data_IF_599919776385
#
_entry.id   IF_599919776385
#
_cell.length_a   1.000
_cell.length_b   1.000
_cell.length_c   1.000
_cell.angle_alpha   90.00
_cell.angle_beta   90.00
_cell.angle_gamma   90.00
#
_symmetry.space_group_name_H-M   'P 1'
#
loop_
_entity.id
_entity.type
_entity.pdbx_description
1 polymer ?
#
# COMPACT_ATOMS: atom_id res chain seq x y z
N UNK A 1 -16.27 21.43 -11.04
CA UNK A 1 -15.12 20.27 -11.64
C UNK A 1 -14.21 20.22 -12.59
N UNK A 2 -12.90 20.55 -12.39
CA UNK A 2 -11.95 20.41 -13.80
C UNK A 2 -10.35 19.60 -13.33
N UNK A 3 -10.65 19.24 -14.24
CA UNK A 3 -9.07 18.42 -14.09
C UNK A 3 -8.37 18.52 -13.64
N UNK A 4 -7.49 19.68 -12.64
CA UNK A 4 -7.08 20.34 -11.57
C UNK A 4 -7.51 20.10 -10.52
N UNK A 5 -8.96 19.93 -10.10
CA UNK A 5 -9.42 19.88 -9.01
C UNK A 5 -9.51 18.24 -8.27
N UNK A 6 -9.48 17.55 -9.68
CA UNK A 6 -9.74 15.81 -9.49
C UNK A 6 -8.07 15.62 -9.53
N UNK A 7 -6.78 16.18 -9.95
CA UNK A 7 -5.82 15.88 -9.56
C UNK A 7 -5.15 16.05 -7.97
N UNK A 8 -5.79 16.83 -7.58
CA UNK A 8 -5.72 17.67 -6.06
C UNK A 8 -6.29 16.41 -5.47
N UNK A 9 -7.70 15.82 -5.97
CA UNK A 9 -8.19 15.21 -4.97
C UNK A 9 -7.79 13.54 -5.01
N UNK A 10 -7.25 12.97 -5.92
CA UNK A 10 -6.24 11.78 -6.49
C UNK A 10 -5.15 12.00 -5.25
N UNK A 11 -4.27 13.08 -5.28
CA UNK A 11 -3.07 13.15 -5.00
C UNK A 11 -3.43 13.32 -3.07
N UNK A 12 -4.04 14.23 -3.14
CA UNK A 12 -4.24 14.60 -1.49
C UNK A 12 -5.34 13.75 -0.71
N UNK A 13 -6.11 12.82 -1.23
CA UNK A 13 -6.82 11.92 -0.92
C UNK A 13 -8.33 13.19 -0.19
N UNK A 14 -8.51 13.88 -1.05
CA UNK A 14 -9.30 15.09 -0.71
C UNK A 14 -10.74 14.56 -1.04
N UNK A 15 -11.68 15.20 0.15
CA UNK A 15 -13.15 14.99 0.08
C UNK A 15 -12.79 13.62 0.58
N UNK A 16 -13.97 12.24 0.11
CA UNK A 16 -14.16 11.34 0.67
C UNK A 16 -13.41 10.11 0.78
N UNK A 17 -12.29 9.44 1.61
CA UNK A 17 -11.29 8.70 1.44
C UNK A 17 -11.78 7.53 0.89
N UNK A 18 -10.72 6.48 -0.04
CA UNK A 18 -11.60 5.30 -0.38
C UNK A 18 -11.74 4.55 0.56
N UNK A 19 -11.26 3.97 2.01
CA UNK A 19 -11.55 3.19 2.80
C UNK A 19 -13.05 3.79 3.75
N UNK A 20 -13.53 5.04 3.57
CA UNK A 20 -14.86 5.76 4.10
C UNK A 20 -15.79 4.91 2.79
N UNK A 21 -15.31 4.93 1.30
CA UNK A 21 -16.30 4.96 0.65
C UNK A 21 -16.57 3.99 0.81
N UNK A 22 -15.73 2.27 0.86
CA UNK A 22 -15.44 0.84 1.16
C UNK A 22 -16.46 0.45 2.30
N UNK A 23 -16.43 1.44 3.50
CA UNK A 23 -16.96 1.31 4.37
C UNK A 23 -18.64 1.56 4.10
N UNK A 24 -18.85 2.34 3.47
CA UNK A 24 -20.23 2.93 2.75
C UNK A 24 -20.86 1.92 2.29
N UNK A 25 -20.06 1.38 0.98
CA UNK A 25 -20.58 0.06 0.04
C UNK A 25 -20.69 -0.77 0.68
N UNK A 26 -19.93 -1.80 1.91
CA UNK A 26 -20.15 -2.92 2.83
C UNK A 26 -21.49 -2.79 3.35
N UNK A 27 -21.81 -2.10 3.76
CA UNK A 27 -23.29 -1.23 4.80
C UNK A 27 -24.58 -1.02 3.70
N UNK A 28 -24.15 -1.50 2.25
CA UNK A 28 -25.44 -1.21 0.94
C UNK A 28 -25.72 0.01 1.29
N UNK A 29 -24.81 1.39 1.10
CA UNK A 29 -24.97 2.68 1.53
C UNK A 29 -25.04 3.26 -0.30
N UNK A 30 -24.95 2.65 -1.59
CA UNK A 30 -24.53 2.71 -2.62
C UNK A 30 -24.94 4.02 -3.34
N UNK A 31 -26.71 4.31 -2.76
CA UNK A 31 -27.18 5.58 -3.75
C UNK A 31 -26.33 6.82 -2.96
N UNK A 32 -26.09 7.19 -1.53
CA UNK A 32 -25.35 7.73 -0.95
C UNK A 32 -23.75 8.35 -1.46
N UNK A 33 -23.49 7.32 -1.94
CA UNK A 33 -21.79 7.39 -2.82
C UNK A 33 -22.33 7.54 -3.98
N UNK A 34 -23.28 7.53 -4.74
CA UNK A 34 -23.63 7.91 -5.80
C UNK A 34 -24.04 9.48 -5.94
N UNK A 35 -24.93 9.92 -4.79
CA UNK A 35 -25.46 11.33 -4.59
C UNK A 35 -23.83 11.86 -4.46
N UNK A 36 -23.24 11.87 -3.63
CA UNK A 36 -21.68 12.16 -2.71
C UNK A 36 -20.74 12.51 -4.94
N UNK A 37 -21.18 11.35 -5.44
CA UNK A 37 -20.43 11.60 -6.44
C UNK A 37 -20.44 12.91 -7.87
N UNK A 38 -22.37 12.63 -7.61
CA UNK A 38 -22.75 13.44 -8.28
C UNK A 38 -23.09 14.79 -8.09
N UNK A 39 -23.19 15.42 -7.12
CA UNK A 39 -23.70 16.26 -6.39
C UNK A 39 -22.67 17.18 -5.71
N UNK A 40 -21.81 16.50 -5.28
CA UNK A 40 -20.13 17.10 -4.31
C UNK A 40 -19.21 16.91 -5.10
N UNK A 41 -19.34 16.25 -6.66
CA UNK A 41 -17.74 15.98 -7.22
C UNK A 41 -16.92 15.01 -6.12
N UNK A 42 -17.30 14.28 -5.88
CA UNK A 42 -16.21 13.12 -4.87
C UNK A 42 -15.55 12.49 -6.00
N UNK A 43 -14.60 12.38 -6.67
CA UNK A 43 -13.76 11.15 -7.11
C UNK A 43 -14.00 10.08 -6.78
N UNK A 44 -13.57 9.78 -5.55
CA UNK A 44 -13.51 8.27 -4.92
C UNK A 44 -14.65 7.54 -4.99
N UNK A 45 -15.45 8.69 -4.50
CA UNK A 45 -17.00 8.13 -4.84
C UNK A 45 -17.74 7.55 -6.24
N UNK A 46 -17.46 8.52 -7.05
CA UNK A 46 -17.78 8.27 -8.74
C UNK A 46 -17.08 7.06 -8.66
N UNK A 47 -15.63 6.75 -8.60
CA UNK A 47 -14.87 5.28 -8.86
C UNK A 47 -15.33 4.22 -8.21
N UNK A 48 -15.75 4.31 -7.08
CA UNK A 48 -16.18 2.99 -6.40
C UNK A 48 -17.75 2.86 -6.59
N UNK A 49 -18.59 4.01 -7.12
CA UNK A 49 -19.92 3.69 -7.69
C UNK A 49 -19.63 3.10 -8.74
N UNK A 50 -19.19 3.45 -9.44
CA UNK A 50 -19.50 2.85 -11.02
C UNK A 50 -18.84 1.05 -11.14
N UNK A 51 -17.39 0.73 -10.28
CA UNK A 51 -17.08 -0.30 -9.48
C UNK A 51 -18.38 -1.09 -9.36
N UNK A 52 -19.43 -0.86 -8.74
CA UNK A 52 -20.34 -1.55 -8.02
C UNK A 52 -21.85 -1.57 -8.66
N UNK A 53 -21.68 -0.82 -9.26
CA UNK A 53 -22.86 -0.63 -10.67
C UNK A 53 -22.49 -1.47 -11.74
N UNK A 54 -21.25 -1.77 -11.76
CA UNK A 54 -20.47 -2.79 -13.55
C UNK A 54 -21.03 -4.07 -12.34
N UNK A 55 -20.37 -4.11 -11.01
CA UNK A 55 -21.04 -5.44 -10.66
C UNK A 55 -22.20 -6.01 -10.45
N UNK A 56 -23.19 -5.32 -10.71
CA UNK A 56 -24.66 -5.21 -10.54
C UNK A 56 -25.42 -4.74 -12.33
N UNK A 57 -24.39 -4.99 -13.02
CA UNK A 57 -24.90 -4.91 -14.56
C UNK A 57 -25.67 -3.85 -14.58
N UNK A 58 -25.42 -2.61 -13.61
CA UNK A 58 -26.52 -1.43 -14.02
C UNK A 58 -25.34 -0.72 -14.88
N UNK A 59 -25.04 -0.31 -16.03
CA UNK A 59 -24.10 -0.04 -16.79
C UNK A 59 -24.67 1.33 -17.61
N UNK A 60 -25.51 1.78 -17.52
CA UNK A 60 -26.13 2.91 -17.84
C UNK A 60 -26.09 3.63 -16.69
N UNK A 61 -26.21 3.42 -15.50
CA UNK A 61 -26.44 4.21 -14.12
C UNK A 61 -24.52 4.67 -13.99
N UNK A 62 -24.01 3.70 -14.25
CA UNK A 62 -22.33 3.34 -14.01
C UNK A 62 -21.93 4.91 -15.09
N UNK A 63 -22.46 4.74 -16.43
CA UNK A 63 -22.05 5.91 -17.09
C UNK A 63 -22.47 6.91 -16.94
N UNK A 64 -23.83 7.18 -16.55
CA UNK A 64 -23.76 8.63 -15.61
C UNK A 64 -23.13 9.17 -14.70
N UNK A 65 -22.70 8.34 -13.45
CA UNK A 65 -21.96 8.26 -12.51
C UNK A 65 -20.62 8.92 -13.19
N UNK A 66 -20.00 8.34 -14.02
CA UNK A 66 -18.45 8.80 -15.10
C UNK A 66 -18.09 10.03 -15.74
N UNK A 67 -19.44 10.43 -16.55
CA UNK A 67 -19.71 10.92 -17.39
C UNK A 67 -19.20 12.26 -17.04
N UNK A 68 -19.86 12.50 -16.52
CA UNK A 68 -19.45 14.05 -15.88
C UNK A 68 -17.40 14.60 -15.55
N UNK A 69 -17.39 13.43 -15.18
CA UNK A 69 -16.11 13.12 -14.52
C UNK A 69 -15.25 13.11 -15.69
N UNK A 70 -15.78 12.31 -16.91
CA UNK A 70 -14.70 11.68 -18.07
C UNK A 70 -14.53 13.16 -19.09
N UNK A 71 -15.72 13.82 -19.26
CA UNK A 71 -16.06 15.55 -19.65
C UNK A 71 -14.87 16.06 -19.17
N UNK A 72 -14.46 16.52 -17.98
CA UNK A 72 -13.21 17.24 -18.12
C UNK A 72 -11.67 17.04 -18.74
N UNK A 73 -12.07 16.02 -19.17
CA UNK A 73 -10.44 15.24 -20.05
C UNK A 73 -9.65 14.77 -19.18
N UNK A 74 -9.54 14.37 -17.42
CA UNK A 74 -8.89 13.95 -16.87
C UNK A 74 -8.57 12.32 -17.27
N UNK A 75 -7.48 12.00 -17.38
CA UNK A 75 -6.76 11.09 -17.77
C UNK A 75 -7.75 9.43 -16.74
N UNK A 76 -7.47 9.71 -15.38
CA UNK A 76 -8.20 8.80 -14.93
C UNK A 76 -9.40 8.55 -14.72
N UNK A 77 -10.46 9.14 -15.34
CA UNK A 77 -11.74 9.56 -15.24
C UNK A 77 -12.28 8.49 -16.79
N UNK A 78 -11.31 9.35 -17.61
CA UNK A 78 -11.53 8.48 -19.01
C UNK A 78 -11.07 7.18 -18.78
N UNK A 79 -9.82 6.99 -18.38
CA UNK A 79 -10.07 5.00 -17.99
C UNK A 79 -10.88 4.66 -17.34
N UNK A 80 -11.46 5.05 -16.41
CA UNK A 80 -12.74 4.08 -15.69
C UNK A 80 -13.56 4.47 -16.88
N UNK A 81 -14.40 5.40 -17.35
CA UNK A 81 -15.21 5.50 -18.14
C UNK A 81 -15.45 4.33 -19.76
N UNK A 82 -13.88 4.21 -20.02
CA UNK A 82 -13.37 3.42 -20.82
C UNK A 82 -13.70 1.27 -20.03
N UNK A 83 -13.56 1.61 -19.59
CA UNK A 83 -13.66 0.20 -18.45
C UNK A 83 -15.28 0.03 -18.55
N UNK A 84 -16.19 1.06 -18.54
CA UNK A 84 -17.74 0.72 -18.54
C UNK A 84 -18.28 0.60 -20.14
N UNK A 85 -17.26 0.91 -20.97
CA UNK A 85 -17.36 0.72 -22.37
C UNK A 85 -17.03 -0.80 -22.66
N UNK A 86 -16.38 -1.07 -22.01
CA UNK A 86 -15.05 -2.17 -22.17
C UNK A 86 -16.28 -3.81 -21.44
N UNK A 87 -17.23 -3.40 -20.80
CA UNK A 87 -17.62 -4.37 -19.51
C UNK A 87 -19.50 -4.44 -21.06
N UNK A 88 -19.50 -3.82 -21.68
CA UNK A 88 -20.87 -3.60 -23.00
C UNK A 88 -20.22 -3.80 -23.57
N UNK A 89 -18.89 -4.24 -24.04
CA UNK A 89 -18.72 -4.72 -25.69
C UNK A 89 -18.34 -3.30 -26.43
N UNK A 90 -18.44 -2.52 -26.44
CA UNK A 90 -18.09 -1.29 -27.02
C UNK A 90 -16.34 -0.76 -27.19
N UNK A 91 -15.59 -1.65 -27.80
CA UNK A 91 -14.31 -1.61 -27.80
C UNK A 91 -13.77 0.12 -28.33
N UNK A 92 -14.42 0.36 -29.44
CA UNK A 92 -13.75 1.42 -30.06
C UNK A 92 -14.14 2.59 -29.32
N UNK A 93 -15.29 2.96 -28.92
CA UNK A 93 -15.77 4.12 -28.14
C UNK A 93 -14.66 4.35 -27.34
N UNK A 94 -14.79 3.05 -26.36
CA UNK A 94 -13.53 2.92 -24.98
C UNK A 94 -11.80 3.59 -25.66
N UNK A 95 -11.72 3.02 -26.73
CA UNK A 95 -10.20 3.44 -27.36
C UNK A 95 -10.14 4.78 -27.80
N UNK A 96 -11.08 4.98 -28.31
CA UNK A 96 -11.22 6.94 -28.19
C UNK A 96 -11.08 7.99 -27.23
N UNK A 97 -11.86 7.61 -26.41
CA UNK A 97 -11.33 7.67 -25.15
C UNK A 97 -10.45 8.26 -24.60
N UNK A 98 -9.48 7.24 -24.23
CA UNK A 98 -8.54 6.97 -23.80
C UNK A 98 -7.10 7.80 -24.92
N UNK A 99 -7.32 7.68 -26.24
CA UNK A 99 -6.02 7.26 -26.94
C UNK A 99 -5.49 8.65 -26.84
N UNK A 100 -4.31 8.58 -26.89
CA UNK A 100 -3.13 9.73 -26.54
C UNK A 100 -3.10 10.04 -27.71
N UNK A 101 -2.86 11.76 -27.44
CA UNK A 101 -2.27 12.82 -28.66
C UNK A 101 -1.17 12.51 -29.20
N UNK A 102 -0.25 12.53 -29.89
CA UNK A 102 1.07 12.40 -30.25
C UNK A 102 2.14 13.59 -29.81
N UNK A 103 1.25 14.50 -29.53
CA UNK A 103 1.40 15.85 -29.08
C UNK A 103 2.14 16.07 -27.71
N UNK A 104 1.29 15.67 -27.36
CA UNK A 104 1.34 15.69 -25.63
C UNK A 104 2.04 13.88 -25.09
N UNK A 105 3.26 14.00 -25.08
CA UNK A 105 3.66 13.22 -24.25
C UNK A 105 3.86 12.50 -22.89
N UNK A 106 2.45 12.55 -22.47
CA UNK A 106 2.65 11.81 -21.14
C UNK A 106 2.15 10.60 -20.89
N UNK A 107 3.94 9.61 -20.81
CA UNK A 107 3.87 8.32 -20.72
C UNK A 107 2.59 7.62 -19.57
N UNK A 108 1.94 8.06 -18.74
CA UNK A 108 0.79 7.39 -18.66
C UNK A 108 -0.39 7.54 -19.42
N UNK A 109 -0.31 8.40 -20.60
CA UNK A 109 -1.52 8.09 -21.27
C UNK A 109 -1.39 6.61 -22.00
N UNK A 110 0.09 6.35 -22.46
CA UNK A 110 0.54 5.12 -23.40
C UNK A 110 0.08 4.10 -22.39
N UNK A 111 0.52 3.81 -21.29
CA UNK A 111 0.24 3.03 -20.15
C UNK A 111 -1.52 3.03 -20.03
N UNK A 112 -2.26 3.86 -20.04
CA UNK A 112 -3.89 3.48 -20.00
C UNK A 112 -4.54 3.07 -21.33
N UNK A 113 -3.76 3.18 -22.32
CA UNK A 113 -4.14 3.00 -23.94
C UNK A 113 -3.96 1.77 -23.96
N UNK A 114 -2.53 0.97 -23.56
CA UNK A 114 -2.29 -0.18 -23.73
C UNK A 114 -3.02 -1.04 -22.89
N UNK A 115 -2.99 -0.55 -21.60
CA UNK A 115 -4.09 -1.11 -20.97
C UNK A 115 -5.43 -1.88 -21.73
N UNK A 116 -6.09 -0.96 -22.06
CA UNK A 116 -7.41 -0.74 -22.54
C UNK A 116 -7.52 -1.42 -23.90
N UNK A 117 -6.45 -1.87 -24.88
CA UNK A 117 -5.88 -2.14 -26.01
C UNK A 117 -6.19 -3.77 -25.42
N UNK A 118 -4.97 -4.09 -24.48
CA UNK A 118 -5.07 -5.74 -23.93
C UNK A 118 -6.19 -6.17 -23.41
N UNK A 119 -7.29 -5.42 -22.48
CA UNK A 119 -8.39 -5.52 -22.01
C UNK A 119 -9.21 -5.83 -22.95
N UNK A 120 -9.57 -5.32 -24.24
CA UNK A 120 -9.86 -5.50 -25.40
C UNK A 120 -9.46 -6.48 -25.79
N UNK A 121 -8.63 -7.41 -25.72
CA UNK A 121 -7.71 -8.31 -26.34
C UNK A 121 -6.81 -8.28 -27.63
N UNK A 122 -6.78 -7.09 -27.68
CA UNK A 122 -5.77 -6.15 -28.58
C UNK A 122 -4.45 -6.40 -28.32
N UNK A 123 -3.59 -7.62 -27.79
CA UNK A 123 -2.51 -7.44 -26.78
C UNK A 123 -1.34 -7.27 -27.90
N UNK A 124 -1.55 -7.35 -29.34
CA UNK A 124 -0.59 -6.88 -30.36
C UNK A 124 0.05 -5.46 -30.48
N UNK A 125 -1.52 -5.05 -30.85
CA UNK A 125 -1.25 -3.81 -30.79
C UNK A 125 -1.06 -3.08 -29.35
N UNK A 126 -1.34 -3.44 -28.22
CA UNK A 126 -0.65 -3.01 -27.57
C UNK A 126 0.87 -2.71 -27.07
N UNK A 127 1.40 -4.22 -27.51
CA UNK A 127 2.91 -4.10 -28.01
C UNK A 127 3.39 -3.23 -28.70
N UNK A 128 2.96 -2.94 -30.35
CA UNK A 128 3.27 -2.25 -30.60
C UNK A 128 3.06 -0.30 -30.63
N UNK A 129 2.14 -0.19 -29.80
CA UNK A 129 2.55 1.14 -29.28
C UNK A 129 3.21 1.55 -28.18
N UNK A 130 3.78 0.30 -27.39
CA UNK A 130 4.86 0.35 -26.26
C UNK A 130 6.31 -0.03 -26.50
N UNK A 131 6.47 -0.76 -28.11
CA UNK A 131 8.14 -0.86 -28.32
C UNK A 131 8.64 0.45 -28.52
N UNK A 132 8.03 1.23 -29.01
CA UNK A 132 9.09 2.22 -29.53
C UNK A 132 9.39 3.50 -28.48
N UNK A 133 9.06 2.92 -27.21
CA UNK A 133 8.90 3.71 -25.82
C UNK A 133 10.03 3.00 -24.61
N UNK A 134 9.97 2.25 -25.13
CA UNK A 134 10.62 1.09 -23.92
C UNK A 134 11.94 1.87 -23.02
N UNK A 135 12.33 3.18 -23.70
CA UNK A 135 13.47 3.83 -22.94
C UNK A 135 12.76 4.42 -21.70
N UNK A 136 11.58 4.36 -21.44
CA UNK A 136 10.51 4.95 -19.79
C UNK A 136 10.41 3.31 -19.41
N UNK A 137 10.98 3.95 -17.89
CA UNK A 137 10.48 2.48 -16.87
C UNK A 137 9.34 2.41 -16.60
N UNK A 138 8.49 3.41 -16.85
CA UNK A 138 6.61 2.94 -16.56
C UNK A 138 6.49 2.08 -18.12
N UNK A 139 6.70 2.84 -18.98
CA UNK A 139 6.10 1.78 -20.67
C UNK A 139 6.60 0.28 -20.50
N UNK A 140 8.01 0.30 -20.10
CA UNK A 140 8.61 -1.23 -19.66
C UNK A 140 7.75 -1.79 -19.09
N UNK A 141 7.29 -1.44 -17.65
CA UNK A 141 6.33 -2.01 -16.54
C UNK A 141 5.25 -2.59 -17.92
N UNK A 142 3.94 -1.24 -18.11
CA UNK A 142 3.47 -1.53 -18.71
C UNK A 142 3.30 -2.68 -20.00
N UNK A 143 4.35 -2.69 -20.61
CA UNK A 143 4.45 -4.04 -21.32
C UNK A 143 4.76 -5.12 -21.06
N UNK A 144 4.90 -5.11 -19.51
CA UNK A 144 5.11 -6.89 -18.99
C UNK A 144 3.79 -6.61 -18.47
N UNK A 145 2.89 -5.93 -17.79
CA UNK A 145 1.80 -6.47 -17.42
C UNK A 145 0.88 -6.53 -18.41
N UNK A 146 0.62 -5.89 -19.53
CA UNK A 146 0.04 -6.41 -20.48
C UNK A 146 -0.35 -7.23 -21.01
N UNK A 147 0.86 -7.52 -21.31
CA UNK A 147 1.45 -9.08 -21.80
C UNK A 147 1.53 -10.08 -21.21
N UNK A 148 0.82 -10.18 -19.41
CA UNK A 148 0.85 -11.20 -18.75
C UNK A 148 -0.56 -12.24 -19.16
N UNK A 149 -0.13 -13.50 -19.09
CA UNK A 149 -1.27 -14.91 -19.97
C UNK A 149 -1.35 -14.74 -21.31
N UNK A 150 -0.63 -13.41 -21.56
CA UNK A 150 -1.38 -13.44 -23.12
C UNK A 150 -0.61 -14.35 -24.31
N UNK A 151 0.77 -14.92 -23.60
CA UNK A 151 1.54 -16.21 -24.95
C UNK A 151 2.61 -15.33 -25.51
N UNK A 152 2.78 -13.86 -25.31
CA UNK A 152 3.69 -13.31 -25.48
C UNK A 152 4.94 -13.17 -25.20
N UNK A 153 5.38 -13.63 -24.53
CA UNK A 153 6.84 -13.89 -23.20
C UNK A 153 7.65 -13.45 -24.64
N UNK A 154 8.14 -14.71 -25.55
CA UNK A 154 8.64 -14.48 -26.45
C UNK A 154 9.39 -12.77 -26.95
N UNK A 155 8.26 -12.45 -27.43
CA UNK A 155 7.81 -11.45 -28.09
C UNK A 155 8.63 -9.96 -27.23
N UNK A 156 8.22 -10.22 -26.20
CA UNK A 156 8.72 -9.19 -25.02
C UNK A 156 9.91 -9.67 -25.00
N UNK A 157 10.72 -10.99 -24.75
CA UNK A 157 12.34 -10.99 -24.26
C UNK A 157 12.95 -10.88 -25.74
N UNK A 158 12.47 -10.61 -26.56
CA UNK A 158 13.00 -10.09 -27.75
C UNK A 158 13.24 -8.55 -28.07
N UNK A 159 12.25 -7.84 -27.26
CA UNK A 159 12.22 -6.53 -27.09
C UNK A 159 13.56 -6.01 -26.06
N UNK A 160 13.28 -6.95 -24.71
CA UNK A 160 14.12 -6.49 -23.78
C UNK A 160 15.64 -6.56 -23.82
N UNK A 161 15.71 -7.51 -24.38
CA UNK A 161 17.32 -8.19 -24.37
C UNK A 161 18.16 -7.09 -24.91
N UNK A 162 17.98 -6.46 -26.31
CA UNK A 162 18.58 -5.39 -26.94
C UNK A 162 18.53 -4.17 -25.84
N UNK A 163 17.95 -4.04 -25.04
CA UNK A 163 18.00 -2.59 -24.01
C UNK A 163 18.79 -3.17 -23.18
N UNK A 164 18.78 -4.45 -22.24
CA UNK A 164 19.74 -5.06 -21.57
C UNK A 164 20.77 -4.93 -21.64
N UNK A 165 21.40 -5.46 -23.31
CA UNK A 165 22.65 -5.03 -23.71
C UNK A 165 23.33 -3.83 -23.58
N UNK A 166 22.60 -2.84 -24.34
CA UNK A 166 22.53 -1.47 -24.23
C UNK A 166 22.95 -0.66 -23.55
N UNK A 167 22.28 -0.59 -22.06
CA UNK A 167 22.71 -0.39 -21.17
C UNK A 167 24.23 -1.58 -20.38
N UNK A 168 23.86 -2.67 -20.49
CA UNK A 168 25.22 -3.14 -20.17
C UNK A 168 26.66 -2.81 -20.94
N UNK A 169 26.03 -2.33 -21.54
CA UNK A 169 27.49 -1.73 -23.00
C UNK A 169 27.89 -0.47 -22.38
N UNK A 170 26.60 0.73 -22.18
CA UNK A 170 27.05 1.67 -21.51
C UNK A 170 27.61 2.21 -20.39
N UNK A 171 27.67 1.10 -19.32
CA UNK A 171 28.37 1.06 -18.14
C UNK A 171 29.54 0.01 -18.41
N UNK A 172 30.02 -0.56 -19.74
CA UNK A 172 31.46 -1.00 -19.83
C UNK A 172 32.16 0.15 -20.02
N UNK A 173 31.79 0.97 -20.75
CA UNK A 173 32.32 2.41 -21.36
C UNK A 173 32.07 3.44 -20.63
N UNK A 174 31.58 3.61 -19.21
CA UNK A 174 32.21 4.11 -17.95
C UNK A 174 30.76 5.46 -17.99
N UNK A 175 29.81 4.86 -18.36
CA UNK A 175 28.04 5.64 -17.92
C UNK A 175 28.08 5.55 -16.58
N UNK A 176 27.45 6.47 -16.05
CA UNK A 176 27.16 6.54 -14.72
C UNK A 176 25.81 6.05 -14.59
N UNK A 177 25.02 6.22 -15.89
CA UNK A 177 23.72 5.83 -15.27
C UNK A 177 22.78 5.61 -17.36
N UNK A 178 22.41 4.97 -17.73
CA UNK A 178 21.44 4.88 -18.60
C UNK A 178 19.85 4.45 -18.49
N UNK A 179 18.83 5.10 -19.32
CA UNK A 179 17.90 4.74 -19.23
C UNK A 179 16.85 3.62 -19.08
N UNK A 180 17.62 2.46 -19.58
CA UNK A 180 17.24 1.06 -19.49
C UNK A 180 18.06 0.57 -18.55
N UNK A 181 18.96 1.00 -17.17
CA UNK A 181 19.10 0.18 -16.24
C UNK A 181 18.45 -0.51 -15.88
N UNK A 182 17.22 -0.29 -15.64
CA UNK A 182 16.51 -1.29 -15.29
C UNK A 182 15.70 -1.91 -15.70
N UNK A 183 15.52 -2.43 -17.37
CA UNK A 183 15.39 -3.16 -17.81
C UNK A 183 15.75 -4.84 -17.55
N UNK A 184 16.91 -5.24 -16.80
CA UNK A 184 16.90 -5.96 -15.86
C UNK A 184 16.04 -6.97 -15.32
N UNK A 185 15.07 -6.14 -14.60
CA UNK A 185 14.20 -6.16 -14.26
C UNK A 185 12.85 -7.31 -14.55
N UNK A 186 12.64 -6.07 -15.34
CA UNK A 186 11.76 -6.28 -16.54
C UNK A 186 11.96 -7.23 -17.66
N UNK A 187 13.28 -7.99 -17.82
CA UNK A 187 13.45 -8.84 -18.49
C UNK A 187 13.34 -10.27 -17.59
N UNK A 188 14.29 -10.40 -16.21
CA UNK A 188 13.56 -11.22 -15.28
C UNK A 188 12.36 -11.54 -15.04
N UNK A 189 11.41 -10.59 -14.77
CA UNK A 189 9.95 -10.77 -14.77
C UNK A 189 9.96 -11.71 -15.79
N UNK A 190 9.77 -11.36 -17.03
CA UNK A 190 9.19 -11.89 -18.25
C UNK A 190 9.77 -13.72 -18.10
N UNK A 191 11.33 -13.88 -18.00
CA UNK A 191 11.45 -14.89 -18.01
C UNK A 191 10.95 -15.64 -16.55
N UNK A 192 10.40 -15.06 -15.63
CA UNK A 192 10.15 -16.01 -14.72
C UNK A 192 8.81 -16.29 -14.99
N UNK A 193 8.09 -15.60 -15.41
CA UNK A 193 6.46 -16.01 -15.47
C UNK A 193 6.35 -16.98 -17.24
N UNK A 194 7.60 -17.20 -17.76
CA UNK A 194 7.53 -17.77 -18.98
C UNK A 194 8.01 -19.00 -19.10
N UNK A 195 8.28 -19.63 -17.37
CA UNK A 195 8.78 -20.96 -16.64
C UNK A 195 10.13 -21.05 -17.10
N UNK A 196 11.00 -19.69 -17.11
CA UNK A 196 12.57 -19.44 -17.32
C UNK A 196 13.29 -18.88 -15.96
N UNK A 197 12.76 -19.42 -14.98
CA UNK A 197 13.35 -18.78 -13.62
C UNK A 197 14.44 -18.84 -13.30
N UNK A 198 15.43 -19.82 -13.54
CA UNK A 198 16.99 -20.38 -13.44
C UNK A 198 17.37 -19.71 -14.45
N UNK A 199 17.11 -18.77 -15.95
CA UNK A 199 17.39 -17.75 -16.97
C UNK A 199 17.54 -16.61 -16.10
N UNK A 200 16.11 -16.07 -15.29
CA UNK A 200 15.97 -14.93 -14.89
C UNK A 200 16.95 -14.78 -13.46
N UNK A 201 16.86 -15.57 -12.48
CA UNK A 201 18.17 -15.81 -11.50
C UNK A 201 18.94 -15.51 -12.01
N UNK A 202 19.77 -16.10 -13.37
CA UNK A 202 21.36 -16.07 -13.53
C UNK A 202 21.52 -14.61 -14.07
N UNK A 203 20.66 -14.10 -14.79
CA UNK A 203 20.66 -13.09 -15.25
C UNK A 203 20.93 -11.70 -13.98
N UNK A 204 20.23 -12.14 -13.04
CA UNK A 204 20.45 -11.05 -12.35
C UNK A 204 21.27 -11.10 -11.30
N UNK A 205 21.74 -12.28 -10.95
CA UNK A 205 23.24 -12.99 -10.36
C UNK A 205 24.16 -12.08 -11.06
N UNK A 206 24.53 -12.40 -12.00
CA UNK A 206 25.45 -11.89 -13.07
C UNK A 206 25.91 -10.16 -13.46
N UNK A 207 24.33 -9.51 -13.49
CA UNK A 207 24.50 -8.36 -12.85
C UNK A 207 24.75 -7.45 -11.51
N UNK A 208 24.57 -8.36 -10.59
CA UNK A 208 24.60 -8.17 -8.83
C UNK A 208 26.04 -8.52 -8.61
N UNK A 209 26.91 -9.71 -9.47
CA UNK A 209 27.83 -9.81 -9.41
C UNK A 209 29.13 -8.69 -9.93
N UNK A 210 28.53 -8.68 -10.73
CA UNK A 210 29.47 -7.31 -11.95
C UNK A 210 29.28 -5.95 -11.21
N UNK A 211 28.33 -5.98 -10.36
CA UNK A 211 28.19 -4.24 -9.89
C UNK A 211 27.73 -3.55 -10.82
N UNK A 212 26.67 -3.95 -11.71
CA UNK A 212 25.83 -3.54 -13.05
C UNK A 212 24.43 -3.35 -12.00
N UNK A 213 24.28 -2.88 -10.85
CA UNK A 213 22.92 -1.97 -10.41
C UNK A 213 23.33 -0.99 -9.73
N UNK A 214 22.40 0.16 -10.17
CA UNK A 214 22.20 1.42 -9.45
C UNK A 214 21.42 2.03 -8.43
N UNK A 215 20.48 0.87 -7.72
CA UNK A 215 19.79 0.85 -6.70
C UNK A 215 19.68 -0.63 -6.11
N UNK A 216 19.32 -0.15 -4.96
CA UNK A 216 19.31 -1.30 -3.73
C UNK A 216 17.70 -2.18 -3.91
N UNK A 217 17.02 -1.42 -4.87
CA UNK A 217 15.97 -2.27 -5.41
C UNK A 217 16.55 -3.67 -6.42
N UNK A 218 17.65 -3.50 -7.37
CA UNK A 218 17.50 -4.75 -7.85
C UNK A 218 17.93 -6.04 -7.15
N UNK A 219 18.87 -5.97 -5.61
CA UNK A 219 19.13 -6.97 -5.00
C UNK A 219 18.05 -7.25 -4.08
N UNK A 220 16.92 -6.53 -3.97
CA UNK A 220 15.98 -6.70 -3.14
C UNK A 220 14.74 -7.52 -4.34
N UNK A 221 14.62 -7.39 -5.64
CA UNK A 221 14.25 -7.94 -6.51
C UNK A 221 14.45 -9.18 -6.62
N UNK A 222 16.22 -9.49 -6.75
CA UNK A 222 16.53 -10.77 -6.70
C UNK A 222 16.68 -11.68 -5.71
N UNK A 223 16.76 -10.68 -3.91
CA UNK A 223 16.37 -11.77 -3.22
C UNK A 223 14.91 -12.30 -2.84
N UNK A 224 14.11 -11.41 -3.59
CA UNK A 224 12.41 -11.91 -3.64
C UNK A 224 12.06 -13.05 -4.58
N UNK A 225 12.74 -12.83 -6.01
CA UNK A 225 12.84 -14.23 -6.94
C UNK A 225 13.62 -15.32 -6.18
N UNK A 226 14.44 -15.52 -5.95
CA UNK A 226 15.11 -16.44 -4.95
C UNK A 226 14.14 -16.93 -3.81
N UNK A 227 13.40 -16.48 -3.45
CA UNK A 227 12.51 -16.49 -2.02
C UNK A 227 11.07 -17.43 -2.85
N UNK A 228 10.65 -16.70 -3.53
CA UNK A 228 9.79 -17.35 -4.51
C UNK A 228 10.07 -18.97 -5.24
N UNK A 229 11.28 -19.17 -5.41
CA UNK A 229 12.21 -20.45 -5.98
C UNK A 229 12.86 -21.41 -5.21
N UNK A 230 12.45 -21.53 -3.57
CA UNK A 230 13.03 -21.84 -2.61
C UNK A 230 14.78 -22.22 -2.47
N UNK A 231 15.20 -20.93 -3.48
CA UNK A 231 16.75 -20.68 -3.10
C UNK A 231 17.56 -19.96 -1.85
N UNK A 232 16.96 -20.90 -0.81
CA UNK A 232 17.44 -20.69 0.37
C UNK A 232 19.02 -20.38 0.77
N UNK A 233 20.00 -21.32 0.01
CA UNK A 233 21.42 -20.69 -0.16
C UNK A 233 21.64 -19.79 -0.86
N UNK A 234 21.61 -19.77 -1.96
CA UNK A 234 21.68 -18.28 -2.29
C UNK A 234 21.21 -17.22 -1.75
N UNK A 235 19.77 -17.44 -1.15
CA UNK A 235 19.52 -16.28 -0.29
C UNK A 235 19.99 -16.21 1.57
N UNK A 236 21.00 -16.96 1.73
CA UNK A 236 21.40 -16.96 2.57
C UNK A 236 22.71 -16.29 2.86
N UNK A 237 23.33 -16.28 1.37
CA UNK A 237 24.80 -16.08 0.88
C UNK A 237 24.06 -15.01 0.60
N UNK A 238 23.01 -14.00 0.19
CA UNK A 238 22.94 -12.36 0.06
C UNK A 238 23.04 -12.08 1.34
N UNK A 239 22.16 -12.67 2.48
CA UNK A 239 21.51 -12.19 3.48
C UNK A 239 23.01 -12.02 4.13
N UNK A 240 23.86 -12.99 4.57
CA UNK A 240 25.23 -12.82 5.12
C UNK A 240 26.43 -11.79 4.32
N UNK A 241 26.53 -11.73 2.82
CA UNK A 241 27.19 -10.99 2.50
C UNK A 241 26.63 -9.42 3.02
N UNK A 242 27.31 -8.81 1.68
CA UNK A 242 26.97 -6.83 1.93
C UNK A 242 26.01 -6.26 1.61
N UNK A 243 25.00 -7.21 1.32
CA UNK A 243 23.70 -7.05 1.25
C UNK A 243 22.31 -7.12 2.11
N UNK A 244 22.89 -7.49 3.68
CA UNK A 244 21.99 -8.26 4.28
C UNK A 244 20.60 -7.09 4.95
N UNK A 245 20.67 -6.42 4.54
CA UNK A 245 19.24 -5.78 4.51
C UNK A 245 18.09 -5.90 3.61
N UNK A 246 18.56 -5.86 2.50
CA UNK A 246 17.84 -6.30 1.37
C UNK A 246 17.48 -7.72 0.90
N UNK A 247 18.14 -8.82 1.94
CA UNK A 247 17.65 -10.29 2.02
C UNK A 247 17.70 -10.80 2.92
N UNK A 248 17.92 -9.59 4.39
CA UNK A 248 17.53 -10.51 5.35
C UNK A 248 15.58 -10.69 5.61
N UNK A 249 14.33 -9.99 5.40
CA UNK A 249 13.34 -10.29 5.27
C UNK A 249 12.79 -11.85 4.60
N UNK A 250 12.88 -11.15 3.24
CA UNK A 250 13.38 -12.44 2.03
C UNK A 250 13.47 -13.84 2.03
N UNK A 251 14.83 -13.79 3.38
CA UNK A 251 15.18 -15.01 3.71
C UNK A 251 14.91 -15.56 4.63
N UNK A 252 14.19 -14.74 5.52
CA UNK A 252 13.27 -15.15 6.99
C UNK A 252 11.60 -16.04 6.56
N UNK A 253 11.36 -14.75 6.19
CA UNK A 253 10.12 -15.52 4.64
C UNK A 253 9.88 -16.49 3.90
N UNK A 254 11.22 -17.02 3.77
CA UNK A 254 11.47 -18.15 2.90
C UNK A 254 11.90 -19.31 3.67
N UNK A 255 12.49 -19.10 5.26
CA UNK A 255 12.24 -20.19 5.50
C UNK A 255 11.16 -20.17 6.53
N UNK A 256 10.77 -19.44 6.91
CA UNK A 256 8.93 -19.75 7.46
C UNK A 256 8.15 -20.56 6.62
N UNK A 257 7.77 -20.25 5.09
CA UNK A 257 7.08 -20.78 4.51
C UNK A 257 7.38 -22.34 4.16
N UNK A 258 9.18 -22.17 4.31
CA UNK A 258 9.69 -23.88 3.94
C UNK A 258 9.02 -24.71 4.83
N UNK A 259 8.73 -24.25 6.78
CA UNK A 259 8.19 -25.14 7.71
C UNK A 259 9.82 -24.67 8.98
N UNK A 260 10.72 -23.98 8.27
CA UNK A 260 11.78 -23.57 8.71
C UNK A 260 11.95 -22.63 9.91
N UNK A 261 10.62 -22.59 10.27
CA UNK A 261 10.75 -21.48 11.69
C UNK A 261 11.91 -21.33 12.71
N UNK A 262 12.42 -22.52 13.45
CA UNK A 262 13.55 -22.43 14.28
C UNK A 262 14.98 -22.08 13.84
N UNK A 263 15.24 -22.16 12.28
CA UNK A 263 16.09 -21.76 12.00
C UNK A 263 16.56 -19.83 11.55
N UNK A 264 15.09 -20.02 11.05
CA UNK A 264 14.62 -18.35 10.86
C UNK A 264 15.02 -17.81 12.15
N UNK A 265 14.49 -18.12 13.07
CA UNK A 265 14.77 -17.60 14.48
C UNK A 265 16.37 -17.73 15.03
N UNK A 266 16.86 -18.81 14.72
CA UNK A 266 18.64 -18.83 15.03
C UNK A 266 18.92 -18.34 14.19
N UNK A 267 18.69 -18.10 12.96
CA UNK A 267 19.75 -16.74 12.06
C UNK A 267 19.29 -15.21 12.80
N UNK A 268 18.48 -14.94 12.90
CA UNK A 268 17.84 -13.40 13.71
C UNK A 268 18.53 -13.38 14.89
N UNK A 269 18.68 -14.38 15.76
CA UNK A 269 19.55 -14.26 17.19
C UNK A 269 20.83 -14.04 17.14
N UNK A 270 21.03 -15.22 15.84
CA UNK A 270 22.84 -14.85 15.43
C UNK A 270 23.28 -13.36 15.29
N UNK A 271 22.10 -13.12 14.49
CA UNK A 271 22.77 -11.58 13.66
C UNK A 271 22.07 -10.28 14.61
N UNK A 272 21.48 -10.02 15.51
CA UNK A 272 21.29 -9.53 16.92
C UNK A 272 20.30 -8.87 15.99
N UNK A 273 19.62 -9.17 15.53
CA UNK A 273 17.86 -8.64 14.75
C UNK A 273 17.16 -8.50 15.61
N UNK A 274 16.96 -8.10 16.35
CA UNK A 274 15.95 -8.27 17.64
C UNK A 274 14.41 -7.51 16.98
N UNK A 275 14.19 -6.70 16.61
CA UNK A 275 13.06 -5.98 16.21
C UNK A 275 12.78 -6.88 14.90
N UNK A 276 13.22 -8.13 14.25
CA UNK A 276 12.91 -9.04 13.22
C UNK A 276 12.23 -10.01 13.96
N UNK A 277 13.38 -10.29 14.96
CA UNK A 277 13.15 -11.75 16.15
C UNK A 277 11.98 -11.49 16.62
N UNK A 278 11.83 -10.43 17.24
CA UNK A 278 10.35 -10.50 17.66
C UNK A 278 8.41 -10.65 16.94
N UNK A 279 9.05 -9.50 15.50
CA UNK A 279 7.93 -9.85 14.63
C UNK A 279 7.89 -11.40 13.91
N UNK A 280 8.93 -12.32 13.89
CA UNK A 280 9.31 -13.59 13.23
C UNK A 280 8.51 -14.50 14.74
N UNK A 281 8.61 -14.28 15.89
CA UNK A 281 8.32 -15.15 16.89
C UNK A 281 6.58 -14.01 16.55
N UNK A 282 6.36 -13.20 16.85
CA UNK A 282 4.71 -12.70 16.52
C UNK A 282 4.12 -13.70 15.71
N UNK A 283 4.24 -13.49 14.72
CA UNK A 283 3.81 -14.38 13.32
C UNK A 283 3.67 -15.86 14.01
N UNK A 284 4.42 -16.46 14.23
CA UNK A 284 4.16 -17.53 15.25
C UNK A 284 3.29 -18.15 16.50
N UNK A 285 2.60 -16.93 16.96
CA UNK A 285 1.96 -16.65 18.46
C UNK A 285 2.90 -16.73 19.07
N UNK A 286 4.11 -16.91 18.89
CA UNK A 286 4.76 -17.52 20.41
C UNK A 286 5.26 -15.56 21.01
N UNK A 287 4.07 -15.18 21.44
CA UNK A 287 4.00 -13.76 22.06
C UNK A 287 4.68 -13.63 23.08
N UNK A 288 4.47 -14.69 23.87
CA UNK A 288 5.63 -13.98 25.47
C UNK A 288 7.28 -14.04 24.74
N UNK A 289 7.53 -14.78 23.79
CA UNK A 289 9.07 -14.99 23.65
C UNK A 289 9.12 -13.62 22.41
N UNK A 290 8.42 -13.58 22.14
CA UNK A 290 8.44 -12.13 21.48
C UNK A 290 8.67 -11.00 22.05
N UNK A 291 7.74 -10.45 23.22
CA UNK A 291 8.12 -9.80 24.24
C UNK A 291 9.82 -9.78 24.60
N UNK A 292 9.67 -11.15 25.57
CA UNK A 292 10.94 -11.09 26.41
C UNK A 292 12.05 -11.23 25.30
N UNK A 293 12.27 -11.26 23.90
CA UNK A 293 13.18 -11.03 23.01
C UNK A 293 13.46 -9.16 22.64
N UNK A 294 12.15 -8.97 22.84
CA UNK A 294 12.00 -7.41 22.70
C UNK A 294 12.50 -6.55 24.28
N UNK A 295 12.49 -7.56 25.39
CA UNK A 295 11.83 -6.25 26.76
C UNK A 295 13.62 -5.69 26.94
N UNK A 296 14.05 -5.88 26.54
CA UNK A 296 16.34 -5.68 26.55
C UNK A 296 16.30 -3.84 26.13
N UNK A 297 15.37 -3.87 24.85
CA UNK A 297 14.68 -2.71 24.36
C UNK A 297 14.17 -1.51 24.77
N UNK A 298 13.23 -1.83 26.19
CA UNK A 298 12.26 -1.33 26.06
C UNK A 298 12.57 0.38 26.62
N UNK A 299 13.82 0.19 27.12
CA UNK A 299 14.19 1.47 28.02
C UNK A 299 15.47 2.54 27.45
N UNK A 300 15.22 1.97 25.92
CA UNK A 300 16.22 2.54 25.12
C UNK A 300 15.50 3.77 24.69
N UNK A 301 16.23 5.27 24.94
CA UNK A 301 15.55 6.29 24.50
C UNK A 301 15.80 6.45 22.84
N UNK A 302 15.59 6.40 22.00
CA UNK A 302 15.89 6.00 20.76
C UNK A 302 15.28 4.90 19.11
N UNK A 303 15.74 5.18 18.34
CA UNK A 303 15.42 4.39 17.04
C UNK A 303 15.51 2.86 17.59
N UNK A 304 15.85 2.36 18.01
CA UNK A 304 16.52 0.89 18.75
C UNK A 304 15.33 0.68 19.81
N UNK A 305 14.56 1.61 20.35
CA UNK A 305 13.28 1.12 20.97
C UNK A 305 11.94 0.05 20.45
N UNK A 306 11.88 -0.79 21.63
CA UNK A 306 10.71 -1.91 20.84
C UNK A 306 9.50 -1.86 21.61
N UNK A 307 9.30 -1.08 22.69
CA UNK A 307 8.03 -0.97 23.06
C UNK A 307 6.72 -0.84 22.64
N UNK A 308 6.79 0.51 21.83
CA UNK A 308 5.34 0.84 21.35
C UNK A 308 5.15 -0.67 20.00
N UNK A 309 6.17 -1.64 19.56
CA UNK A 309 5.86 -2.45 18.79
C UNK A 309 5.78 -3.52 19.24
N UNK A 310 5.83 -3.66 20.79
CA UNK A 310 5.65 -4.71 21.40
C UNK A 310 3.87 -4.71 22.13
N UNK A 311 4.03 -3.17 22.46
CA UNK A 311 2.43 -3.10 23.08
C UNK A 311 1.26 -2.70 21.48
N UNK A 312 1.73 -2.69 20.55
CA UNK A 312 1.18 -2.94 19.32
C UNK A 312 1.17 -4.52 18.70
N UNK A 313 2.12 -5.23 19.43
CA UNK A 313 1.79 -6.76 18.98
C UNK A 313 0.59 -6.93 20.35
N UNK A 314 0.77 -6.78 21.03
CA UNK A 314 -0.23 -7.33 22.27
C UNK A 314 -1.40 -7.51 21.79
N UNK A 315 -1.58 -6.03 21.61
CA UNK A 315 -3.25 -5.35 21.39
C UNK A 315 -3.67 -6.03 19.81
N UNK A 316 -2.88 -6.10 19.22
CA UNK A 316 -3.62 -6.63 17.66
C UNK A 316 -3.65 -8.19 18.13
N UNK A 317 -2.98 -8.57 18.82
CA UNK A 317 -3.34 -10.55 19.46
C UNK A 317 -4.45 -10.28 20.54
N UNK A 318 -5.19 -9.27 21.04
CA UNK A 318 -6.35 -9.27 22.06
C UNK A 318 -6.01 -9.31 23.11
N UNK A 319 -4.43 -9.21 23.43
CA UNK A 319 -3.86 -8.83 25.12
C UNK A 319 -3.81 -7.45 25.37
N UNK A 320 -4.19 -6.45 25.55
CA UNK A 320 -4.57 -5.52 26.03
C UNK A 320 -4.00 -5.11 27.36
N UNK A 321 -4.52 -6.01 28.22
CA UNK A 321 -4.08 -5.95 29.67
C UNK A 321 -2.57 -6.09 30.06
N UNK A 322 -2.12 -6.42 29.00
CA UNK A 322 -0.45 -7.32 29.27
C UNK A 322 -0.13 -5.53 28.36
N UNK A 323 -0.25 -4.89 27.56
CA UNK A 323 0.68 -4.19 26.86
C UNK A 323 -0.03 -3.08 27.82
N UNK A 324 -0.82 -2.41 28.43
CA UNK A 324 -1.28 -2.10 29.78
C UNK A 324 0.24 -2.18 30.96
N UNK A 325 -0.09 -3.43 31.71
CA UNK A 325 0.96 -3.84 32.39
C UNK A 325 2.76 -3.63 31.97
N UNK A 326 2.73 -3.71 30.46
CA UNK A 326 4.60 -3.08 30.12
C UNK A 326 4.32 -1.80 30.04
N UNK A 327 3.26 -0.96 29.86
CA UNK A 327 3.84 0.13 29.48
C UNK A 327 3.66 0.30 31.59
N UNK A 328 3.26 0.11 32.39
CA UNK A 328 3.30 0.28 33.64
C UNK A 328 4.85 -0.03 34.47
N UNK A 329 5.37 -0.86 33.97
CA UNK A 329 6.79 -1.29 34.41
C UNK A 329 7.65 -0.34 34.33
N UNK A 330 7.56 0.44 33.42
CA UNK A 330 8.63 1.47 32.57
C UNK A 330 9.28 2.27 34.08
N UNK A 331 10.47 2.36 33.83
CA UNK A 331 11.16 3.47 34.74
C UNK A 331 10.36 4.68 34.76
N UNK A 332 10.94 5.55 36.08
CA UNK A 332 10.25 6.93 36.22
C UNK A 332 11.14 7.46 35.06
N UNK A 333 12.65 7.37 34.86
CA UNK A 333 13.60 8.17 33.85
C UNK A 333 12.72 7.91 32.48
N UNK A 334 12.43 6.62 32.26
CA UNK A 334 11.70 6.54 30.71
C UNK A 334 10.31 7.54 31.19
N UNK A 335 10.02 6.95 32.17
CA UNK A 335 8.30 7.58 31.45
C UNK A 335 8.46 9.23 31.42
N UNK A 336 9.73 9.84 32.34
CA UNK A 336 9.42 11.13 31.88
C UNK A 336 9.99 11.58 30.50
N UNK A 337 11.20 10.85 30.01
CA UNK A 337 11.28 10.94 28.50
C UNK A 337 10.53 11.09 27.51
N UNK A 338 9.65 9.87 27.80
CA UNK A 338 8.51 9.24 26.63
C UNK A 338 7.04 9.35 27.58
N UNK A 339 6.76 10.42 27.98
CA UNK A 339 5.40 10.60 29.37
C UNK A 339 4.56 10.90 28.07
N UNK A 340 4.88 12.11 26.86
CA UNK A 340 3.82 12.20 25.86
C UNK A 340 3.11 10.67 25.14
N UNK A 341 4.06 9.90 25.01
CA UNK A 341 3.57 8.42 24.30
C UNK A 341 2.75 7.77 24.98
N UNK A 342 3.33 7.25 26.60
CA UNK A 342 2.83 6.52 27.53
C UNK A 342 1.72 6.72 27.65
N UNK A 343 1.47 7.94 28.38
CA UNK A 343 0.20 9.04 28.35
C UNK A 343 -0.91 8.75 27.69
N UNK A 344 -0.65 9.14 26.07
CA UNK A 344 -1.80 9.29 24.91
C UNK A 344 -1.90 7.50 24.67
N UNK A 345 -0.86 6.80 24.67
CA UNK A 345 -1.05 5.49 23.79
C UNK A 345 -2.07 4.99 24.77
N UNK A 346 -2.11 5.46 26.13
CA UNK A 346 -2.77 4.38 27.33
C UNK A 346 -4.20 4.85 26.95
N UNK A 347 -4.71 5.65 27.29
CA UNK A 347 -6.53 5.53 26.18
C UNK A 347 -6.49 4.81 25.54
N UNK A 348 -5.63 4.77 24.45
CA UNK A 348 -6.14 3.81 22.93
C UNK A 348 -6.00 2.36 23.65
N UNK A 349 -4.95 2.23 24.46
CA UNK A 349 -5.08 0.72 24.58
C UNK A 349 -6.03 0.21 25.74
N UNK A 350 -6.58 1.11 26.78
CA UNK A 350 -7.70 0.99 27.84
C UNK A 350 -9.09 0.59 27.38
N UNK A 351 -8.99 1.29 25.78
CA UNK A 351 -10.19 1.32 24.90
C UNK A 351 -10.05 0.24 24.50
N UNK A 352 -9.30 -0.55 23.52
CA UNK A 352 -8.65 -2.02 23.06
C UNK A 352 -9.55 -2.87 24.02
N UNK A 353 -8.76 -2.97 25.62
CA UNK A 353 -9.64 -3.43 26.60
C UNK A 353 -10.43 -3.38 26.85
N UNK A 354 -11.48 -2.64 26.72
CA UNK A 354 -13.13 -2.66 26.72
C UNK A 354 -13.16 -1.45 28.19
N UNK A 355 -12.12 -0.91 28.88
CA UNK A 355 -12.28 -0.03 29.49
C UNK A 355 -12.45 1.20 29.40
N UNK A 356 -13.39 1.44 28.54
CA UNK A 356 -14.09 2.71 27.52
C UNK A 356 -14.42 4.21 28.74
N UNK A 357 -14.67 3.37 30.04
CA UNK A 357 -14.97 4.87 30.98
C UNK A 357 -13.47 5.34 32.04
N UNK A 358 -12.60 4.47 32.30
CA UNK A 358 -10.87 4.42 32.67
C UNK A 358 -10.57 4.92 31.17
N UNK A 359 -10.85 4.62 30.72
CA UNK A 359 -9.97 5.36 29.11
C UNK A 359 -10.44 6.96 29.11
N UNK A 360 -11.80 7.06 29.45
CA UNK A 360 -12.26 8.72 28.95
C UNK A 360 -12.16 9.54 30.62
N UNK A 361 -11.74 8.72 31.80
CA UNK A 361 -11.20 9.47 32.75
C UNK A 361 -9.62 9.37 33.11
N UNK A 362 -9.15 8.99 32.33
CA UNK A 362 -7.48 9.24 32.05
C UNK A 362 -7.27 10.21 31.59
N UNK A 363 -8.33 10.17 30.03
CA UNK A 363 -7.88 11.31 29.30
C UNK A 363 -8.38 12.19 29.58
N UNK A 364 -9.43 12.61 30.55
CA UNK A 364 -9.81 13.79 31.39
C UNK A 364 -8.78 14.36 32.86
N UNK A 365 -8.13 13.53 32.82
CA UNK A 365 -7.07 13.86 33.74
C UNK A 365 -5.68 14.05 33.18
N UNK A 366 -5.39 13.94 31.62
CA UNK A 366 -4.34 14.32 31.31
C UNK A 366 -3.72 15.67 31.55
N UNK A 367 -2.45 15.99 31.85
CA UNK A 367 -1.66 17.63 32.15
C UNK A 367 -2.34 18.35 30.87
N UNK A 368 -2.83 19.47 30.95
CA UNK A 368 -2.51 20.32 29.78
C UNK A 368 -0.90 20.50 29.24
N UNK A 369 0.04 20.36 29.34
CA UNK A 369 1.28 20.29 28.80
C UNK A 369 1.41 19.05 27.42
N UNK A 370 0.81 17.85 28.22
CA UNK A 370 1.17 16.93 27.20
C UNK A 370 0.14 17.57 26.16
N UNK A 371 0.45 17.77 24.82
CA UNK A 371 -0.31 18.06 23.72
C UNK A 371 -1.42 16.93 23.58
N UNK A 372 -2.49 17.92 23.68
CA UNK A 372 -3.90 17.44 24.34
C UNK A 372 -4.18 16.31 23.53
N UNK A 373 -4.41 15.03 24.31
CA UNK A 373 -4.77 13.76 23.57
C UNK A 373 -5.68 14.21 22.23
N UNK A 374 -5.60 13.16 20.91
CA UNK A 374 -6.38 13.66 20.16
C UNK A 374 -7.45 13.63 20.07
N UNK A 375 -8.04 14.76 20.22
CA UNK A 375 -9.86 14.45 20.18
C UNK A 375 -10.04 13.63 19.26
N UNK A 376 -9.30 13.03 17.99
CA UNK A 376 -9.86 11.66 17.36
C UNK A 376 -10.00 10.61 18.67
N UNK A 377 -9.13 10.06 19.46
CA UNK A 377 -8.72 9.01 20.02
C UNK A 377 -10.02 8.94 20.96
N UNK A 378 -10.36 10.46 21.67
CA UNK A 378 -11.45 10.51 22.79
C UNK A 378 -12.85 9.88 21.96
N UNK A 379 -12.98 10.24 21.01
CA UNK A 379 -14.23 10.87 19.67
C UNK A 379 -14.39 9.24 19.39
N UNK A 380 -13.64 8.47 18.89
CA UNK A 380 -13.18 6.99 18.48
C UNK A 380 -13.71 6.49 19.67
N UNK A 381 -12.83 6.24 21.07
CA UNK A 381 -13.58 5.96 22.31
C UNK A 381 -15.07 6.24 22.48
N UNK A 382 -15.59 7.20 22.58
CA UNK A 382 -17.10 7.46 23.40
C UNK A 382 -17.38 7.47 22.15
N UNK A 383 -17.20 6.54 20.50
CA UNK A 383 -17.91 5.88 19.43
C UNK A 383 -17.93 4.21 19.45
N UNK A 384 -16.78 3.64 20.34
CA UNK A 384 -17.42 2.46 20.41
C UNK A 384 -18.16 2.48 22.05
N UNK A 385 -17.82 3.37 23.16
CA UNK A 385 -18.93 3.02 23.63
C UNK A 385 -20.03 3.46 23.77
N UNK A 386 -21.05 3.44 22.41
CA UNK A 386 -22.22 3.53 22.16
C UNK A 386 -22.25 5.48 22.43
N UNK A 387 -21.48 6.12 23.01
CA UNK A 387 -21.87 7.59 23.11
C UNK A 387 -21.68 8.24 22.10
N UNK A 388 -22.44 8.38 20.88
CA UNK A 388 -22.21 8.51 19.69
C UNK A 388 -22.39 9.91 19.69
N UNK A 389 -23.48 10.96 20.17
CA UNK A 389 -23.93 12.48 19.76
C UNK A 389 -22.51 13.08 20.75
N UNK A 390 -22.17 12.73 21.95
CA UNK A 390 -20.97 13.24 22.68
C UNK A 390 -19.76 12.94 21.68
N UNK A 391 -19.29 11.97 20.83
CA UNK A 391 -18.51 11.87 19.85
C UNK A 391 -18.66 13.14 18.63
N UNK A 392 -20.33 12.84 18.38
CA UNK A 392 -20.59 13.79 17.54
C UNK A 392 -20.04 15.36 17.84
N UNK A 393 -20.55 15.83 18.78
CA UNK A 393 -20.35 16.83 19.64
C UNK A 393 -18.62 17.61 19.52
N UNK A 394 -17.98 16.45 20.24
CA UNK A 394 -16.84 16.72 20.34
C UNK A 394 -15.97 16.80 18.81
N UNK A 395 -16.11 15.90 17.93
CA UNK A 395 -15.49 16.15 16.91
C UNK A 395 -16.37 17.14 15.79
N UNK A 396 -17.11 17.73 15.90
CA UNK A 396 -17.59 18.21 15.05
C UNK A 396 -17.13 19.77 15.40
N UNK A 397 -17.00 20.45 16.81
CA UNK A 397 -16.20 21.00 17.44
C UNK A 397 -14.72 21.44 16.95
N UNK A 398 -14.12 20.17 16.69
CA UNK A 398 -12.92 19.92 16.59
C UNK A 398 -12.21 20.39 15.27
N UNK A 399 -10.86 21.45 15.07
CA UNK A 399 -9.99 21.59 14.07
C UNK A 399 -8.68 20.88 13.98
N UNK A 400 -9.07 19.54 14.80
CA UNK A 400 -7.40 17.85 14.63
C UNK A 400 -7.51 18.13 13.11
N UNK A 401 -6.24 17.56 13.14
CA UNK A 401 -6.19 16.93 11.37
C UNK A 401 -7.18 15.44 11.47
N UNK A 402 -7.92 14.89 10.78
CA UNK A 402 -8.49 13.75 10.75
C UNK A 402 -10.16 13.77 11.65
N UNK A 403 -10.09 14.73 12.58
CA UNK A 403 -11.30 14.89 13.29
C UNK A 403 -12.83 14.16 12.59
N UNK A 404 -13.24 15.06 11.24
CA UNK A 404 -13.90 15.04 10.39
C UNK A 404 -13.73 13.35 9.81
N UNK A 405 -12.51 12.99 9.65
CA UNK A 405 -12.47 11.46 9.10
C UNK A 405 -12.87 10.10 10.54
N UNK A 406 -12.73 10.81 11.48
CA UNK A 406 -12.98 9.26 12.22
C UNK A 406 -14.61 10.05 12.98
N UNK A 407 -15.27 10.86 13.17
CA UNK A 407 -16.66 11.33 13.28
C UNK A 407 -17.57 10.77 11.76
N UNK A 408 -16.66 11.08 10.38
CA UNK A 408 -17.37 10.06 9.82
C UNK A 408 -17.63 8.32 9.87
N UNK A 409 -16.61 7.38 10.02
CA UNK A 409 -16.39 6.70 10.72
C UNK A 409 -16.93 5.80 11.43
N UNK A 410 -17.43 6.94 12.46
CA UNK A 410 -18.89 6.61 13.93
C UNK A 410 -19.96 6.76 13.09
N UNK A 411 -20.32 8.15 12.86
CA UNK A 411 -21.65 8.05 12.06
C UNK A 411 -22.08 6.82 11.08
N UNK A 412 -20.89 6.32 9.94
CA UNK A 412 -21.23 5.21 8.98
C UNK A 412 -21.06 3.95 10.26
N UNK A 413 -20.66 3.79 10.61
CA UNK A 413 -20.70 2.97 11.87
C UNK A 413 -22.30 2.61 13.03
N UNK A 414 -22.74 3.75 12.70
CA UNK A 414 -23.90 4.18 13.78
C UNK A 414 -25.13 3.98 12.90
N UNK A 415 -25.04 3.57 11.52
CA UNK A 415 -26.13 4.19 10.16
C UNK A 415 -26.69 5.24 10.03
N UNK A 416 -25.93 6.15 10.17
CA UNK A 416 -25.50 8.29 9.79
C UNK A 416 -25.15 8.11 8.72
N UNK A 417 -25.11 7.21 7.26
CA UNK A 417 -24.16 7.90 6.28
C UNK A 417 -24.16 9.16 5.96
N UNK A 418 -25.48 9.66 6.04
CA UNK A 418 -25.95 11.23 4.95
C UNK A 418 -24.93 12.13 5.89
N UNK A 419 -25.28 12.11 7.29
CA UNK A 419 -24.35 12.63 7.81
C UNK A 419 -23.08 12.65 8.01
N UNK A 420 -22.43 11.43 8.06
CA UNK A 420 -20.97 11.18 7.66
C UNK A 420 -20.19 11.91 5.90
N UNK A 421 -21.45 12.05 5.04
CA UNK A 421 -20.59 12.52 4.16
C UNK A 421 -20.82 13.92 4.18
N UNK A 422 -21.71 14.47 4.80
CA UNK A 422 -22.06 15.90 5.13
C UNK A 422 -20.85 16.49 5.96
N UNK A 423 -20.15 15.72 6.87
CA UNK A 423 -19.03 15.68 7.71
C UNK A 423 -17.93 16.47 7.04
N UNK A 424 -18.12 15.63 6.33
CA UNK A 424 -16.55 15.42 4.91
C UNK A 424 -16.53 16.47 4.01
N UNK A 425 -17.38 17.63 3.92
CA UNK A 425 -17.51 18.68 3.17
C UNK A 425 -16.69 19.79 2.54
#
# INVERSE_FOLDING_TARGET
MDAEDLDRQAGTWGGISPRLVDMLLERGHLDVVVQAALERGKWFCARAAVRELCRLAEYERARAVIEPFARTGWGPARAEAADVFLATGQVEPALDLVRPDEAEPVEARWREYARILASAGRVDEAVDVLAPRLDSGLLRQALVDVTAGAGRDDRVLGLLTPLVEAARRARKSGARAHPADRAVESLAQVLERSGRAEEAIAVLSADIAAGHFYVLNTVEFHARLLARHDRVEALRELAVGGHGRSALEPYVMALERLGRAEEAGAFLEAGGHRAALMSHLGRQGRLDDAVEVARPAFEYLGDGNLLESAVHLLVDAGRPDEALRLMDERSPAFAEEYDWWLLTNRVWVLAEAGLYDEALAHAAALPPEVESEPQTTIGWVLGEAGRVQEAVDLLGASTEPGAARVLAEILIRHGRPVEAVAALA
#
